data_IF_713050602802
#
_entry.id   IF_713050602802
#
_cell.length_a   1.000
_cell.length_b   1.000
_cell.length_c   1.000
_cell.angle_alpha   90.00
_cell.angle_beta   90.00
_cell.angle_gamma   90.00
#
_symmetry.space_group_name_H-M   'P 1'
#
loop_
_entity.id
_entity.type
_entity.pdbx_description
1 polymer ?
#
# COMPACT_ATOMS: atom_id res chain seq x y z
N UNK A 1 2.03 17.14 -14.52
CA UNK A 1 2.58 16.36 -13.09
C UNK A 1 1.74 17.54 -11.89
N UNK A 2 0.37 16.76 -11.52
CA UNK A 2 0.20 17.68 -10.44
C UNK A 2 0.14 16.95 -8.87
N UNK A 3 0.87 16.09 -8.62
CA UNK A 3 1.61 16.05 -6.91
C UNK A 3 2.50 14.66 -7.31
N UNK A 4 3.69 14.76 -6.34
CA UNK A 4 4.63 13.45 -5.94
C UNK A 4 5.21 12.95 -5.01
N UNK A 5 5.29 11.89 -4.54
CA UNK A 5 5.77 11.70 -3.27
C UNK A 5 6.40 10.56 -3.26
N UNK A 6 7.64 9.97 -1.90
CA UNK A 6 7.98 9.09 -1.91
C UNK A 6 8.51 8.76 -0.70
N UNK A 7 8.57 7.35 -0.22
CA UNK A 7 8.53 6.80 0.86
C UNK A 7 9.36 5.89 1.09
N UNK A 8 10.06 5.89 2.20
CA UNK A 8 11.29 4.76 2.56
C UNK A 8 10.22 3.19 2.62
N UNK A 9 10.92 2.45 1.85
CA UNK A 9 10.49 1.42 1.81
C UNK A 9 11.03 0.18 2.50
N UNK A 10 12.26 0.41 3.05
CA UNK A 10 13.11 -0.87 3.95
C UNK A 10 13.25 0.12 5.22
N UNK A 11 13.25 -0.23 5.99
CA UNK A 11 13.65 0.22 7.61
C UNK A 11 14.59 -0.85 8.69
N UNK A 12 15.41 -0.84 8.88
CA UNK A 12 15.86 -1.59 10.12
C UNK A 12 15.38 -1.48 11.61
N UNK A 13 14.18 -2.43 11.65
CA UNK A 13 13.47 -2.34 12.84
C UNK A 13 14.02 -3.67 13.84
N UNK A 14 14.21 -3.24 15.01
CA UNK A 14 14.56 -3.94 16.06
C UNK A 14 13.46 -4.90 16.48
N UNK A 15 13.89 -6.41 16.74
CA UNK A 15 13.18 -7.56 17.01
C UNK A 15 12.21 -7.74 15.37
N UNK A 16 12.22 -7.01 14.24
CA UNK A 16 12.01 -7.57 13.09
C UNK A 16 12.77 -8.12 12.07
N UNK A 17 12.12 -9.34 11.56
CA UNK A 17 12.84 -9.95 11.18
C UNK A 17 13.09 -8.98 9.80
N UNK A 18 14.34 -8.88 9.03
CA UNK A 18 14.57 -7.88 8.13
C UNK A 18 14.14 -8.80 6.28
N UNK A 19 13.89 -10.15 6.39
CA UNK A 19 13.44 -10.59 5.59
C UNK A 19 11.95 -10.65 5.30
N UNK A 20 11.31 -9.75 6.08
CA UNK A 20 9.58 -9.46 6.15
C UNK A 20 9.56 -8.21 5.70
N UNK A 21 10.86 -7.51 5.85
CA UNK A 21 11.15 -5.84 4.42
C UNK A 21 10.95 -6.24 3.21
N UNK A 22 12.07 -7.28 3.01
CA UNK A 22 12.16 -7.31 1.23
C UNK A 22 11.15 -7.84 0.82
N UNK A 23 10.14 -8.57 1.42
CA UNK A 23 8.85 -9.13 0.93
C UNK A 23 7.57 -8.20 0.67
N UNK A 24 7.51 -7.50 1.88
CA UNK A 24 7.40 -6.52 1.73
C UNK A 24 7.25 -5.71 0.63
N UNK A 25 8.63 -5.17 0.03
CA UNK A 25 9.32 -4.66 -1.03
C UNK A 25 8.52 -5.22 -2.39
N UNK A 26 8.75 -6.70 -2.22
CA UNK A 26 8.12 -7.46 -3.40
C UNK A 26 6.89 -7.46 -3.29
N UNK A 27 5.96 -7.57 -2.50
CA UNK A 27 4.68 -7.04 -2.51
C UNK A 27 4.02 -5.79 -3.04
N UNK A 28 4.51 -4.93 -2.58
CA UNK A 28 4.51 -3.24 -3.12
C UNK A 28 4.88 -3.55 -4.51
N UNK A 29 6.25 -3.68 -4.97
CA UNK A 29 6.51 -3.97 -6.48
C UNK A 29 5.16 -4.28 -7.52
N UNK A 30 4.61 -5.67 -6.93
CA UNK A 30 2.92 -6.43 -7.73
C UNK A 30 1.87 -5.21 -7.90
N UNK A 31 2.20 -4.53 -6.63
CA UNK A 31 0.51 -3.44 -6.38
C UNK A 31 1.08 -1.87 -7.20
N UNK A 32 2.25 -1.95 -7.63
CA UNK A 32 2.96 -0.90 -8.31
C UNK A 32 2.70 -1.17 -9.78
N UNK A 33 3.18 -2.08 -10.13
CA UNK A 33 2.84 -2.76 -11.74
C UNK A 33 1.22 -2.77 -12.16
N UNK A 34 0.31 -2.94 -11.09
CA UNK A 34 -0.87 -2.87 -11.47
C UNK A 34 -1.61 -1.55 -11.67
N UNK A 35 -1.05 -0.52 -10.83
CA UNK A 35 -0.77 0.55 -10.61
C UNK A 35 -0.67 1.31 -11.65
N UNK A 36 0.35 1.16 -12.56
CA UNK A 36 1.78 1.85 -12.98
C UNK A 36 0.84 2.51 -14.48
N UNK A 37 0.40 3.64 -14.87
CA UNK A 37 -0.46 3.72 -16.10
C UNK A 37 -1.77 3.65 -15.78
N UNK A 38 -2.15 3.79 -14.70
CA UNK A 38 -3.76 3.73 -14.22
C UNK A 38 -3.88 5.07 -14.82
N UNK A 39 -5.00 5.14 -15.69
CA UNK A 39 -6.10 6.52 -16.64
C UNK A 39 -7.56 6.37 -15.73
N UNK A 40 -7.16 7.55 -14.85
CA UNK A 40 -8.77 7.68 -14.01
C UNK A 40 -9.62 9.01 -15.12
N UNK A 41 -10.84 8.70 -15.71
CA UNK A 41 -11.72 9.71 -16.18
C UNK A 41 -12.16 10.34 -15.01
N UNK A 42 -12.67 11.58 -15.31
CA UNK A 42 -13.17 12.66 -14.89
C UNK A 42 -14.92 11.95 -14.73
N UNK A 43 -15.18 11.87 -13.63
CA UNK A 43 -16.32 11.22 -12.72
C UNK A 43 -16.62 9.79 -13.04
N UNK A 44 -15.22 9.05 -13.18
CA UNK A 44 -14.62 7.81 -12.77
C UNK A 44 -14.51 7.50 -11.23
N UNK A 45 -15.10 6.49 -11.04
CA UNK A 45 -14.60 5.63 -9.49
C UNK A 45 -13.36 4.75 -9.69
N UNK A 46 -12.90 4.92 -8.98
CA UNK A 46 -11.06 3.82 -8.47
C UNK A 46 -11.09 3.43 -7.39
N UNK A 47 -10.82 2.00 -7.02
CA UNK A 47 -10.95 1.41 -6.00
C UNK A 47 -9.83 0.47 -6.17
N UNK A 48 -8.71 1.01 -5.27
CA UNK A 48 -7.54 0.12 -5.02
C UNK A 48 -7.37 -1.03 -4.44
N UNK A 49 -8.65 -1.39 -3.56
CA UNK A 49 -8.57 -2.63 -2.86
C UNK A 49 -9.69 -3.52 -4.16
N UNK A 50 -10.28 -2.88 -5.10
CA UNK A 50 -10.99 -3.95 -6.38
C UNK A 50 -10.29 -3.93 -7.49
N UNK A 51 -9.00 -2.90 -7.21
CA UNK A 51 -8.22 -3.52 -8.64
C UNK A 51 -7.10 -3.77 -8.37
N UNK A 52 -6.46 -4.00 -7.08
CA UNK A 52 -5.28 -4.98 -6.77
C UNK A 52 -6.30 -6.66 -6.32
N UNK A 53 -7.38 -6.11 -5.62
CA UNK A 53 -8.43 -7.70 -5.14
C UNK A 53 -7.21 -8.11 -3.99
N UNK A 54 -7.76 -9.52 -3.22
CA UNK A 54 -7.22 -10.31 -2.01
C UNK A 54 -6.18 -11.09 -2.77
N UNK A 55 -4.78 -10.37 -1.60
CA UNK A 55 -3.32 -11.00 -1.81
C UNK A 55 -3.55 -12.25 -1.73
N UNK A 56 -3.10 -13.20 -2.64
CA UNK A 56 -2.77 -14.44 -2.24
C UNK A 56 -1.27 -15.11 -2.99
N UNK A 57 -0.74 -16.27 -2.20
CA UNK A 57 0.31 -16.99 -2.81
C UNK A 57 0.18 -17.12 -4.02
N UNK A 58 -0.89 -17.82 -4.77
CA UNK A 58 -1.24 -18.09 -6.06
C UNK A 58 -1.18 -16.70 -6.78
N UNK A 59 -1.02 -15.17 -6.63
CA UNK A 59 -1.43 -14.32 -7.06
C UNK A 59 0.25 -13.37 -7.12
N UNK A 60 1.72 -14.68 -6.27
CA UNK A 60 2.60 -14.11 -6.34
C UNK A 60 3.04 -13.30 -4.80
N UNK A 61 1.87 -13.35 -3.96
CA UNK A 61 2.42 -12.44 -2.96
C UNK A 61 2.85 -13.16 -2.03
N UNK A 62 3.76 -12.69 -1.27
CA UNK A 62 4.60 -13.09 -0.08
C UNK A 62 4.34 -12.71 1.49
N UNK A 63 4.42 -13.54 1.99
CA UNK A 63 4.91 -13.02 3.41
C UNK A 63 5.15 -12.24 3.85
N UNK A 64 4.96 -10.78 3.83
CA UNK A 64 5.28 -9.56 3.95
C UNK A 64 5.17 -8.84 5.42
N UNK A 65 6.22 -7.96 5.50
CA UNK A 65 5.86 -6.69 6.73
C UNK A 65 4.11 -6.21 6.96
N UNK A 66 3.65 -6.47 8.04
CA UNK A 66 2.49 -6.11 8.49
C UNK A 66 2.33 -5.26 9.15
N UNK A 67 2.32 -4.08 9.78
CA UNK A 67 1.84 -3.30 11.14
C UNK A 67 0.32 -3.43 11.74
N UNK A 68 -0.22 -3.83 12.49
CA UNK A 68 -1.54 -4.53 12.83
C UNK A 68 -1.29 -4.23 14.35
N UNK A 69 -2.45 -3.01 14.97
CA UNK A 69 -2.93 -2.88 15.87
C UNK A 69 -1.33 -2.99 16.67
N UNK A 70 -0.32 -1.65 16.35
CA UNK A 70 1.03 -1.73 17.03
C UNK A 70 2.25 -2.84 16.80
N UNK A 71 1.38 -4.44 16.62
CA UNK A 71 2.20 -5.08 15.86
C UNK A 71 2.60 -5.11 14.87
N UNK A 72 4.55 -5.64 14.80
CA UNK A 72 5.08 -5.53 13.62
C UNK A 72 5.18 -7.65 13.51
N UNK A 73 4.03 -7.75 12.37
CA UNK A 73 3.89 -9.60 12.02
C UNK A 73 4.00 -9.24 10.42
N UNK A 74 4.42 -10.81 10.08
CA UNK A 74 4.08 -11.37 8.71
C UNK A 74 2.76 -11.33 8.38
N UNK A 75 2.67 -11.17 7.31
CA UNK A 75 1.17 -11.48 6.67
C UNK A 75 1.29 -11.52 4.52
N UNK A 76 0.45 -12.84 4.23
CA UNK A 76 0.57 -12.28 3.08
C UNK A 76 -0.43 -11.26 2.17
N UNK A 77 0.94 -10.25 1.49
CA UNK A 77 0.47 -8.94 1.32
C UNK A 77 0.70 -7.94 1.71
N UNK A 78 1.81 -8.37 3.29
CA UNK A 78 2.30 -6.99 3.92
C UNK A 78 2.69 -6.38 2.92
N UNK A 79 2.03 -4.84 3.30
CA UNK A 79 2.83 -3.45 3.00
C UNK A 79 1.73 -2.46 1.77
N UNK A 80 0.76 -3.54 1.84
CA UNK A 80 -0.32 -3.15 1.10
C UNK A 80 -0.56 -1.49 1.56
N UNK A 81 -1.15 -1.62 3.01
CA UNK A 81 -1.43 -0.16 3.77
C UNK A 81 -0.61 0.56 3.45
N UNK A 82 1.01 0.63 3.23
CA UNK A 82 2.10 1.69 2.87
C UNK A 82 1.71 2.08 1.94
N UNK A 83 0.81 1.55 0.57
CA UNK A 83 0.78 2.05 -0.81
C UNK A 83 -0.64 2.77 -0.78
N UNK A 84 -1.68 2.47 0.08
CA UNK A 84 -3.45 2.86 0.36
C UNK A 84 -2.77 4.33 1.16
N UNK A 85 -2.40 4.59 2.20
CA UNK A 85 -2.00 5.74 2.81
C UNK A 85 -1.07 6.72 1.69
N UNK A 86 -0.22 6.17 0.73
CA UNK A 86 0.54 6.75 0.00
C UNK A 86 -0.23 7.57 -1.06
N UNK A 87 -1.22 7.34 -1.68
CA UNK A 87 -2.41 7.13 -2.42
C UNK A 87 -3.09 8.14 -2.25
N UNK A 88 -3.91 7.55 -0.95
CA UNK A 88 -4.65 9.20 0.00
C UNK A 88 -4.00 10.04 0.26
N UNK A 89 -2.73 9.68 0.50
CA UNK A 89 -1.98 11.38 0.69
C UNK A 89 -1.87 12.25 -0.44
N UNK A 90 -1.52 11.56 -2.09
CA UNK A 90 -1.51 11.52 -3.01
C UNK A 90 -2.84 12.66 -3.78
N UNK A 91 -3.65 12.07 -3.31
CA UNK A 91 -5.16 12.20 -3.79
C UNK A 91 -5.72 13.46 -3.15
N UNK A 92 -5.41 13.80 -1.88
CA UNK A 92 -5.69 14.77 -1.22
C UNK A 92 -5.11 16.20 -1.70
N UNK A 93 -4.12 16.15 -2.47
CA UNK A 93 -3.24 17.35 -3.63
C UNK A 93 -4.04 17.36 -4.80
N UNK A 94 -5.12 16.60 -5.19
CA UNK A 94 -5.66 16.78 -6.71
C UNK A 94 -7.42 17.13 -6.24
N UNK A 95 -7.65 17.26 -7.25
CA UNK A 95 -9.33 17.65 -7.73
C UNK A 95 -9.96 16.57 -7.18
N UNK A 96 -9.61 15.32 -7.26
CA UNK A 96 -10.34 13.84 -6.11
C UNK A 96 -11.16 13.88 -5.60
N UNK A 97 -11.98 13.31 -5.16
CA UNK A 97 -12.78 13.03 -4.25
C UNK A 97 -12.65 11.98 -3.81
N UNK A 98 -12.50 11.98 -2.23
CA UNK A 98 -12.15 10.47 -1.30
C UNK A 98 -13.53 9.99 -0.85
N UNK A 99 -14.23 8.99 -1.72
CA UNK A 99 -15.58 8.72 -1.60
C UNK A 99 -15.57 7.84 -0.47
N UNK A 100 -14.37 6.63 -0.24
CA UNK A 100 -14.52 6.17 1.20
C UNK A 100 -12.72 6.06 1.80
N UNK A 101 -12.80 5.79 3.06
CA UNK A 101 -11.29 5.38 3.42
C UNK A 101 -11.58 4.37 4.78
N UNK A 102 -10.94 3.20 4.44
CA UNK A 102 -11.01 2.11 5.81
C UNK A 102 -9.37 1.99 6.30
N UNK A 103 -9.49 2.49 7.33
CA UNK A 103 -8.37 2.33 8.19
C UNK A 103 -8.36 0.86 9.38
N UNK A 104 -6.71 0.85 9.66
CA UNK A 104 -6.24 -0.11 10.12
C UNK A 104 -5.86 0.02 11.30
N UNK A 105 -6.63 0.22 12.47
CA UNK A 105 -6.54 0.58 13.46
C UNK A 105 -5.03 1.75 14.39
N UNK A 106 -4.10 2.14 13.35
CA UNK A 106 -2.88 2.61 13.63
C UNK A 106 -2.61 3.32 12.80
N UNK A 107 -2.41 4.78 12.45
CA UNK A 107 -1.94 5.14 11.41
C UNK A 107 -0.44 5.79 11.88
N UNK A 108 0.44 4.83 11.12
CA UNK A 108 1.69 5.11 11.46
C UNK A 108 2.09 5.69 10.03
N UNK A 109 1.79 6.80 9.33
CA UNK A 109 2.57 7.39 8.31
C UNK A 109 2.23 8.72 8.16
N UNK A 110 2.96 10.15 8.07
CA UNK A 110 2.54 11.33 8.05
C UNK A 110 2.29 11.23 6.79
#
# INVERSE_FOLDING_TARGET
MVFKHSSVLVRKLEGVDLQLQHNKVKNLKIVSEILNGLLIQPGEKFSLYKLVGKPTIRRGFVNGLELSRGKMKGEIGGGLCQIANMLHWMILHTDMDVVERHHHSVDIFP
#
